data_IF_150796475723
#
_entry.id   IF_150796475723
#
_cell.length_a   1.000
_cell.length_b   1.000
_cell.length_c   1.000
_cell.angle_alpha   90.00
_cell.angle_beta   90.00
_cell.angle_gamma   90.00
#
_symmetry.space_group_name_H-M   'P 1'
#
loop_
_entity.id
_entity.type
_entity.pdbx_description
1 polymer ?
#
# COMPACT_ATOMS: atom_id res chain seq x y z
N UNK A 1 -10.29 4.42 17.93
CA UNK A 1 -9.41 4.87 16.87
C UNK A 1 -10.35 4.93 15.65
N UNK A 2 -9.65 5.56 14.57
CA UNK A 2 -10.72 5.66 13.36
C UNK A 2 -9.58 5.22 12.20
N UNK A 3 -10.03 5.05 10.75
CA UNK A 3 -8.87 4.99 9.47
C UNK A 3 -9.85 5.68 9.04
N UNK A 4 -9.14 5.98 7.89
CA UNK A 4 -10.01 7.02 6.90
C UNK A 4 -9.47 5.91 5.71
N UNK A 5 -10.44 5.33 4.62
CA UNK A 5 -9.92 4.46 3.45
C UNK A 5 -10.95 5.25 2.26
N UNK A 6 -10.39 4.24 1.16
CA UNK A 6 -11.22 4.98 -0.04
C UNK A 6 -12.26 3.63 -0.98
N UNK A 7 -13.16 3.83 -1.83
CA UNK A 7 -13.95 2.96 -2.34
C UNK A 7 -13.50 2.67 -3.48
N UNK A 8 -12.02 3.23 -3.33
CA UNK A 8 -11.81 2.19 -4.59
C UNK A 8 -10.22 0.85 -4.19
N UNK A 9 -10.34 1.00 -2.70
CA UNK A 9 -9.90 0.25 -2.36
C UNK A 9 -9.77 -1.98 -2.61
N UNK A 10 -8.94 -2.68 -2.72
CA UNK A 10 -8.84 -3.80 -2.96
C UNK A 10 -9.53 -4.51 -1.48
N UNK A 11 -9.82 -5.41 -1.57
CA UNK A 11 -10.63 -6.01 0.22
C UNK A 11 -9.17 -6.34 1.15
N UNK A 12 -8.29 -7.00 0.76
CA UNK A 12 -7.27 -6.53 1.37
C UNK A 12 -6.45 -5.43 2.17
N UNK A 13 -6.93 -4.49 1.66
CA UNK A 13 -6.77 -3.14 2.40
C UNK A 13 -8.11 -2.17 2.49
N UNK A 14 -8.94 -2.68 2.74
CA UNK A 14 -10.52 -2.43 3.26
C UNK A 14 -10.80 -3.58 4.71
N UNK A 15 -10.71 -4.55 4.43
CA UNK A 15 -11.49 -5.98 5.34
C UNK A 15 -10.44 -5.93 6.73
N UNK A 16 -9.26 -5.45 6.62
CA UNK A 16 -8.36 -5.86 7.97
C UNK A 16 -8.68 -4.26 8.84
N UNK A 17 -8.80 -3.73 8.35
CA UNK A 17 -9.08 -2.53 9.05
C UNK A 17 -10.88 -2.40 9.56
N UNK A 18 -11.77 -2.69 8.67
CA UNK A 18 -12.93 -3.19 9.33
C UNK A 18 -12.67 -3.88 10.96
N UNK A 19 -12.35 -4.60 10.29
CA UNK A 19 -12.08 -6.16 11.61
C UNK A 19 -11.62 -5.61 13.03
N UNK A 20 -10.52 -4.48 12.61
CA UNK A 20 -9.27 -4.34 13.82
C UNK A 20 -9.77 -3.02 14.20
N UNK A 21 -10.20 -2.39 13.22
CA UNK A 21 -10.17 -0.93 14.14
C UNK A 21 -11.87 -0.48 14.45
N UNK A 22 -11.98 0.37 15.59
CA UNK A 22 -13.39 0.83 16.17
C UNK A 22 -14.34 1.46 14.74
N UNK A 23 -14.02 2.68 14.05
CA UNK A 23 -14.71 2.52 12.61
C UNK A 23 -13.60 2.75 11.88
N UNK A 24 -14.56 2.83 10.63
CA UNK A 24 -14.17 2.92 8.96
C UNK A 24 -14.46 3.81 8.58
N UNK A 25 -13.70 4.73 7.87
CA UNK A 25 -14.84 5.71 6.93
C UNK A 25 -14.09 5.61 5.59
N UNK A 26 -15.06 5.51 4.93
CA UNK A 26 -15.00 5.21 3.46
C UNK A 26 -15.50 6.56 2.58
N UNK A 27 -13.67 6.98 1.86
CA UNK A 27 -14.40 8.14 1.30
C UNK A 27 -14.41 7.89 -0.24
N UNK A 28 -15.19 8.76 -1.11
CA UNK A 28 -15.99 8.47 -2.39
C UNK A 28 -15.29 8.64 -3.16
N UNK A 29 -15.05 7.95 -4.76
CA UNK A 29 -14.63 8.72 -5.66
C UNK A 29 -15.03 10.06 -6.48
N UNK A 30 -14.30 10.60 -6.98
CA UNK A 30 -14.65 11.77 -7.94
C UNK A 30 -16.04 11.35 -8.55
N UNK A 31 -17.22 12.07 -8.64
CA UNK A 31 -18.10 11.64 -9.85
C UNK A 31 -17.22 12.50 -11.22
N UNK A 32 -17.28 11.57 -11.99
CA UNK A 32 -17.15 11.99 -13.50
C UNK A 32 -18.29 11.83 -13.71
N UNK A 33 -18.72 13.40 -14.28
CA UNK A 33 -19.81 13.65 -15.58
C UNK A 33 -20.18 12.28 -16.33
N UNK A 34 -19.72 11.97 -16.95
CA UNK A 34 -19.73 11.15 -18.40
C UNK A 34 -19.76 9.76 -17.79
N UNK A 35 -19.29 9.26 -16.47
CA UNK A 35 -19.23 7.53 -16.00
C UNK A 35 -17.89 6.60 -15.98
N UNK A 36 -17.47 7.75 -15.92
CA UNK A 36 -15.74 7.05 -16.25
C UNK A 36 -16.00 6.43 -14.56
N UNK A 37 -14.67 5.60 -14.12
CA UNK A 37 -14.26 5.01 -13.16
C UNK A 37 -13.52 6.76 -12.46
N UNK A 38 -14.16 7.00 -11.47
CA UNK A 38 -13.36 8.20 -10.77
C UNK A 38 -11.77 8.06 -10.08
N UNK A 39 -11.15 9.35 -9.81
CA UNK A 39 -10.00 9.58 -9.02
C UNK A 39 -10.75 9.41 -7.29
N UNK A 40 -9.84 9.16 -6.50
CA UNK A 40 -10.10 9.45 -5.20
C UNK A 40 -10.25 10.91 -4.83
N UNK A 41 -11.66 11.45 -4.51
CA UNK A 41 -12.18 12.83 -4.25
C UNK A 41 -11.09 13.38 -3.05
N UNK A 42 -10.31 14.03 -3.29
CA UNK A 42 -9.25 14.68 -2.38
C UNK A 42 -10.20 15.89 -1.77
N UNK A 43 -11.08 16.36 -2.46
CA UNK A 43 -11.66 17.32 -1.22
C UNK A 43 -12.39 16.55 -0.32
N UNK A 44 -13.52 15.52 -0.94
CA UNK A 44 -14.05 14.82 0.32
C UNK A 44 -13.13 13.98 1.29
N UNK A 45 -11.57 13.37 0.64
CA UNK A 45 -10.59 13.05 1.69
C UNK A 45 -10.21 13.96 2.81
N UNK A 46 -9.82 15.22 2.45
CA UNK A 46 -9.43 16.25 3.10
C UNK A 46 -10.80 16.80 4.52
N UNK A 47 -12.04 17.09 3.97
CA UNK A 47 -13.31 17.08 4.78
C UNK A 47 -13.34 15.90 5.65
N UNK A 48 -13.21 14.94 5.25
CA UNK A 48 -12.95 13.39 6.53
C UNK A 48 -11.91 13.61 7.27
N UNK A 49 -10.82 13.70 7.46
CA UNK A 49 -9.37 13.93 7.71
C UNK A 49 -10.09 15.32 8.74
N UNK A 50 -10.44 16.68 8.37
CA UNK A 50 -10.46 17.35 9.01
C UNK A 50 -11.64 17.46 10.67
N UNK A 51 -12.58 16.29 9.61
CA UNK A 51 -13.92 16.54 10.46
C UNK A 51 -13.32 15.33 11.58
N UNK A 52 -12.55 14.49 11.61
CA UNK A 52 -11.90 13.14 12.70
C UNK A 52 -10.48 13.26 12.83
N UNK A 53 -9.89 14.50 12.87
CA UNK A 53 -8.69 14.70 13.16
C UNK A 53 -8.40 14.42 14.35
N UNK A 54 -9.01 14.24 15.16
CA UNK A 54 -8.73 14.61 17.05
C UNK A 54 -8.72 12.71 17.31
N UNK A 55 -9.67 12.18 16.09
CA UNK A 55 -9.28 10.78 16.62
C UNK A 55 -8.46 9.84 15.53
N UNK A 56 -8.36 10.35 13.88
CA UNK A 56 -8.25 9.90 13.33
C UNK A 56 -5.95 8.68 13.63
N UNK A 57 -6.43 7.82 13.10
CA UNK A 57 -5.19 6.76 13.66
C UNK A 57 -4.22 6.58 12.26
N UNK A 58 -4.74 6.53 11.04
CA UNK A 58 -4.27 6.60 9.84
C UNK A 58 -5.45 6.72 8.91
N UNK A 59 -4.95 7.25 7.67
CA UNK A 59 -5.37 6.86 6.26
C UNK A 59 -4.63 5.67 4.98
N UNK A 60 -5.52 4.58 5.14
CA UNK A 60 -5.25 3.64 4.14
C UNK A 60 -5.73 4.06 2.74
N UNK A 61 -4.65 3.76 1.87
CA UNK A 61 -4.94 4.60 0.55
C UNK A 61 -4.40 3.33 -0.53
N UNK A 62 -4.99 2.58 -1.44
CA UNK A 62 -4.60 1.84 -2.65
C UNK A 62 -3.69 3.27 -3.38
N UNK A 63 -1.95 2.54 -3.91
CA UNK A 63 -1.57 3.68 -4.99
C UNK A 63 -1.96 3.38 -6.39
N UNK A 64 -2.58 2.20 -6.97
CA UNK A 64 -2.98 2.24 -7.92
C UNK A 64 -4.27 1.30 -8.19
N UNK A 65 -5.68 1.23 -8.31
CA UNK A 65 -6.41 0.22 -8.86
C UNK A 65 -6.12 -0.64 -9.29
N UNK A 66 -6.80 -1.90 -8.86
CA UNK A 66 -6.30 -3.43 -9.45
C UNK A 66 -7.25 -3.60 -10.40
N UNK A 67 -8.58 -2.70 -10.36
CA UNK A 67 -9.45 -2.73 -11.41
C UNK A 67 -9.70 -1.40 -12.78
N UNK A 68 -9.21 -0.49 -12.26
CA UNK A 68 -9.42 0.55 -12.88
C UNK A 68 -8.27 0.90 -13.79
N UNK A 69 -6.77 0.47 -13.10
CA UNK A 69 -5.77 0.94 -13.00
C UNK A 69 -5.60 2.32 -12.84
N UNK A 70 -6.27 3.10 -12.41
CA UNK A 70 -6.30 4.77 -11.70
C UNK A 70 -5.35 4.95 -11.25
N UNK A 71 -4.27 5.47 -11.47
CA UNK A 71 -3.12 6.10 -10.17
C UNK A 71 -3.34 7.37 -9.23
N UNK A 72 -3.32 6.95 -7.85
CA UNK A 72 -3.60 8.09 -6.83
C UNK A 72 -2.25 8.88 -6.21
N UNK A 73 -2.55 10.09 -6.08
CA UNK A 73 -1.36 10.87 -5.81
C UNK A 73 -1.41 10.97 -4.32
N UNK A 74 -1.02 9.47 -3.73
CA UNK A 74 -0.37 8.73 -2.50
C UNK A 74 0.32 10.13 -1.78
N UNK A 75 1.03 10.94 -2.13
CA UNK A 75 1.77 11.90 -1.13
C UNK A 75 1.10 12.38 -1.15
N UNK A 76 0.03 13.34 -1.71
CA UNK A 76 -0.38 14.36 -1.65
C UNK A 76 -2.09 14.06 -0.32
N UNK A 77 -2.00 12.41 -0.45
CA UNK A 77 -3.00 12.22 0.34
C UNK A 77 -1.99 12.18 2.14
N UNK A 78 -0.92 11.19 2.03
CA UNK A 78 0.01 11.20 2.91
C UNK A 78 0.00 13.13 3.62
N UNK A 79 0.71 14.07 3.27
CA UNK A 79 0.47 15.35 3.71
C UNK A 79 -0.68 15.52 3.97
N UNK A 80 -1.94 15.52 3.91
CA UNK A 80 -3.04 16.01 4.22
C UNK A 80 -3.40 14.91 5.92
N UNK A 81 -2.64 13.53 5.34
CA UNK A 81 -2.86 13.09 6.93
C UNK A 81 -2.09 13.39 8.03
N UNK A 82 -0.39 13.56 7.86
CA UNK A 82 0.43 14.42 8.29
C UNK A 82 0.05 15.31 9.18
N UNK A 83 -0.72 16.68 8.42
CA UNK A 83 -1.43 17.82 8.90
C UNK A 83 -1.68 17.81 9.96
N UNK A 84 -3.11 16.42 9.83
CA UNK A 84 -3.79 15.80 11.31
C UNK A 84 -3.12 15.38 12.22
N UNK A 85 -2.06 14.96 12.04
CA UNK A 85 -0.90 14.29 13.25
C UNK A 85 -1.29 12.32 12.68
N UNK A 86 -2.01 12.11 11.60
CA UNK A 86 -2.25 10.40 11.13
C UNK A 86 -1.35 10.66 10.54
N UNK A 87 -0.99 8.71 10.14
CA UNK A 87 -0.30 8.27 9.43
C UNK A 87 -0.93 8.06 8.04
N UNK A 88 0.11 7.56 7.13
CA UNK A 88 -0.32 7.47 5.76
C UNK A 88 0.56 5.57 5.52
N UNK A 89 -0.79 4.86 5.04
CA UNK A 89 -0.56 3.36 4.99
C UNK A 89 -1.10 3.50 3.24
N UNK A 90 -0.66 2.84 2.54
CA UNK A 90 -0.16 2.61 1.15
C UNK A 90 -0.42 1.36 0.26
N UNK A 91 -1.27 0.46 0.15
CA UNK A 91 -1.28 0.00 -0.96
C UNK A 91 -0.72 -0.04 -2.00
N UNK A 92 0.81 -0.47 -2.12
CA UNK A 92 1.12 -0.42 -3.56
C UNK A 92 1.39 -2.27 -3.75
N UNK A 93 0.71 -3.03 -4.11
CA UNK A 93 0.34 -4.06 -4.66
C UNK A 93 0.46 -3.84 -6.46
N UNK A 94 -0.35 -3.35 -6.93
CA UNK A 94 -0.64 -3.17 -7.76
C UNK A 94 0.32 -2.27 -8.40
N UNK A 95 0.76 -0.74 -8.00
CA UNK A 95 1.68 -0.20 -8.77
C UNK A 95 3.05 -0.43 -8.50
N UNK A 96 3.69 -0.69 -7.96
CA UNK A 96 4.91 -1.41 -7.01
C UNK A 96 5.66 -2.09 -8.34
N UNK A 97 5.29 -2.69 -9.18
CA UNK A 97 5.76 -3.11 -10.42
C UNK A 97 6.06 -2.16 -11.81
N UNK A 98 5.06 -0.85 -11.87
CA UNK A 98 4.37 -0.28 -12.59
C UNK A 98 5.00 1.18 -12.90
N UNK A 99 5.00 1.48 -11.40
CA UNK A 99 5.41 3.34 -11.37
C UNK A 99 6.45 3.25 -10.44
N UNK A 100 7.26 4.52 -10.43
CA UNK A 100 7.99 4.58 -8.90
C UNK A 100 7.33 4.73 -8.15
N UNK A 101 8.34 4.60 -6.77
CA UNK A 101 7.07 4.68 -5.51
C UNK A 101 8.29 5.39 -4.75
N UNK A 102 8.65 6.27 -4.37
CA UNK A 102 8.85 6.83 -3.06
C UNK A 102 9.01 6.65 -1.55
N UNK A 103 9.12 6.13 -0.63
CA UNK A 103 8.78 5.95 0.85
C UNK A 103 9.37 7.06 0.90
N UNK A 104 10.33 8.16 0.81
CA UNK A 104 10.63 9.46 1.35
C UNK A 104 9.69 10.29 1.08
N UNK A 105 9.23 10.44 -0.06
CA UNK A 105 8.61 11.39 -0.62
C UNK A 105 9.07 12.72 -1.06
N UNK A 106 8.63 13.64 -2.14
CA UNK A 106 9.32 14.96 -1.77
C UNK A 106 9.90 15.76 -0.71
N UNK A 107 9.26 15.39 -0.09
CA UNK A 107 9.80 15.95 1.76
C UNK A 107 9.32 14.99 2.58
N UNK A 108 9.61 15.47 3.77
CA UNK A 108 8.96 14.76 5.20
C UNK A 108 7.37 14.60 5.36
N UNK A 109 6.69 16.13 4.58
CA UNK A 109 5.56 15.86 5.23
C UNK A 109 4.96 15.16 4.09
N UNK A 110 5.27 14.51 2.92
CA UNK A 110 4.86 13.72 1.99
C UNK A 110 5.31 12.10 2.03
N UNK A 111 6.23 12.13 2.90
CA UNK A 111 6.96 10.69 3.13
C UNK A 111 5.80 9.46 3.35
N UNK A 112 6.10 7.82 3.20
CA UNK A 112 4.98 7.22 3.17
C UNK A 112 5.25 6.48 4.58
N UNK A 113 3.85 6.41 5.22
CA UNK A 113 4.44 6.01 6.96
C UNK A 113 4.99 4.04 6.43
N UNK A 114 3.90 3.34 5.41
CA UNK A 114 4.23 2.30 5.50
C UNK A 114 3.64 2.08 4.33
N UNK A 115 4.38 1.33 3.28
CA UNK A 115 3.86 0.72 2.34
C UNK A 115 4.09 -0.83 1.77
N UNK A 116 2.65 -1.35 1.22
CA UNK A 116 2.41 -2.92 0.99
C UNK A 116 2.87 -3.02 -0.05
N UNK A 117 3.55 -4.20 -0.67
CA UNK A 117 3.56 -4.85 -2.02
C UNK A 117 3.49 -6.25 -1.70
N UNK A 118 3.10 -6.61 -3.13
CA UNK A 118 2.98 -8.17 -3.25
C UNK A 118 3.94 -8.51 -4.27
N UNK A 119 5.17 -9.53 -3.75
CA UNK A 119 6.27 -9.71 -4.49
C UNK A 119 5.63 -10.85 -5.51
N UNK A 120 4.38 -11.36 -6.03
CA UNK A 120 4.00 -12.47 -7.28
C UNK A 120 3.60 -11.44 -8.15
N UNK A 121 3.30 -10.01 -7.81
CA UNK A 121 2.91 -9.05 -8.82
C UNK A 121 4.27 -8.28 -9.41
N UNK A 122 5.32 -8.21 -8.59
CA UNK A 122 6.79 -7.83 -8.98
C UNK A 122 7.16 -8.64 -9.56
N UNK A 123 6.99 -9.36 -10.51
CA UNK A 123 7.55 -10.49 -11.24
C UNK A 123 8.53 -11.59 -10.87
N UNK A 124 8.15 -12.07 -9.30
CA UNK A 124 8.79 -12.58 -8.34
C UNK A 124 7.83 -13.60 -7.96
N UNK A 125 7.12 -15.13 -8.79
CA UNK A 125 6.00 -16.11 -8.32
C UNK A 125 7.06 -16.82 -7.10
N UNK A 126 5.83 -16.37 -5.86
CA UNK A 126 6.30 -17.59 -5.01
C UNK A 126 7.17 -16.32 -3.58
N UNK A 127 7.37 -15.14 -4.49
CA UNK A 127 7.95 -14.51 -3.37
C UNK A 127 6.68 -14.08 -2.63
N UNK A 128 7.51 -13.65 -1.28
CA UNK A 128 6.09 -13.28 -0.18
C UNK A 128 5.66 -11.86 -0.36
N UNK A 129 4.84 -11.48 0.48
CA UNK A 129 4.40 -9.82 0.72
C UNK A 129 5.30 -9.24 1.13
N UNK A 130 5.51 -7.66 1.04
CA UNK A 130 6.53 -6.94 1.36
C UNK A 130 5.75 -5.70 2.45
N UNK A 131 6.31 -5.24 3.73
CA UNK A 131 5.94 -4.23 4.17
C UNK A 131 7.45 -3.62 4.11
N UNK A 132 6.98 -2.09 3.96
CA UNK A 132 8.34 -1.15 4.37
C UNK A 132 7.78 0.03 4.98
N UNK A 133 8.23 0.08 6.48
CA UNK A 133 7.84 0.87 6.87
C UNK A 133 8.65 1.41 8.13
N UNK A 134 8.84 2.53 9.34
CA UNK A 134 10.12 2.86 9.91
C UNK A 134 9.51 2.36 11.45
N UNK A 135 11.07 1.50 11.54
CA UNK A 135 10.81 0.55 12.79
C UNK A 135 10.51 1.19 14.11
N UNK A 136 10.29 2.70 14.19
CA UNK A 136 9.72 2.88 15.16
C UNK A 136 8.20 2.99 15.48
N UNK A 137 7.53 2.50 14.00
CA UNK A 137 6.10 1.95 14.31
C UNK A 137 5.44 0.71 14.91
N UNK A 138 6.71 0.15 15.20
CA UNK A 138 6.40 -1.52 15.84
C UNK A 138 7.13 -1.10 17.20
N UNK A 139 7.24 -0.21 17.66
CA UNK A 139 7.95 0.04 18.93
C UNK A 139 6.60 -0.24 20.05
N UNK A 140 6.78 -1.13 21.02
CA UNK A 140 5.32 -1.30 22.34
C UNK A 140 4.59 -2.14 21.47
N UNK A 141 4.61 -2.55 20.35
CA UNK A 141 3.28 -3.31 19.61
C UNK A 141 3.86 -4.89 20.07
N UNK A 142 3.02 -6.02 19.87
CA UNK A 142 3.21 -7.82 20.23
C UNK A 142 2.93 -7.69 18.76
N UNK A 143 3.25 -8.98 18.17
CA UNK A 143 3.53 -9.61 17.05
C UNK A 143 2.34 -10.09 16.79
N UNK A 144 1.46 -9.53 15.72
CA UNK A 144 0.26 -10.95 15.82
C UNK A 144 0.32 -12.23 15.39
N UNK A 145 1.55 -12.80 14.88
CA UNK A 145 1.41 -14.17 14.93
C UNK A 145 2.68 -14.59 15.76
N UNK A 146 2.59 -15.87 16.82
CA UNK A 146 3.68 -15.52 17.65
C UNK A 146 3.73 -17.09 17.50
N UNK A 147 5.43 -17.63 17.20
CA UNK A 147 6.15 -19.08 17.00
C UNK A 147 7.36 -19.43 17.40
N UNK A 148 7.43 -20.27 16.24
CA UNK A 148 9.32 -20.48 16.31
C UNK A 148 9.73 -19.50 15.49
N UNK A 149 11.39 -18.91 15.75
CA UNK A 149 12.06 -18.19 15.10
C UNK A 149 12.05 -17.15 16.12
N UNK A 150 10.99 -16.54 16.53
CA UNK A 150 10.61 -14.87 17.29
C UNK A 150 11.26 -15.19 18.67
N UNK A 151 11.71 -16.37 19.10
CA UNK A 151 11.65 -15.96 20.65
C UNK A 151 12.93 -16.28 21.21
N UNK A 152 13.16 -15.45 22.54
CA UNK A 152 14.75 -15.34 22.84
C UNK A 152 14.46 -16.28 23.67
N UNK A 153 13.66 -16.67 24.36
CA UNK A 153 13.38 -17.81 25.53
C UNK A 153 12.03 -18.25 25.72
N UNK A 154 11.70 -20.01 25.87
CA UNK A 154 10.94 -20.45 26.74
C UNK A 154 10.61 -20.99 27.33
N UNK A 155 9.45 -21.21 28.73
CA UNK A 155 9.22 -21.90 29.93
C UNK A 155 8.33 -22.07 29.67
N UNK A 156 8.09 -23.29 30.78
CA UNK A 156 6.91 -23.79 31.02
C UNK A 156 5.34 -23.30 31.15
N UNK A 157 5.72 -22.04 31.45
CA UNK A 157 4.56 -20.97 32.12
C UNK A 157 4.37 -19.77 31.39
N UNK A 158 6.06 -19.32 31.01
CA UNK A 158 5.87 -18.37 29.97
C UNK A 158 7.10 -17.93 28.99
N UNK A 159 6.84 -16.60 28.31
CA UNK A 159 7.59 -16.65 27.06
C UNK A 159 8.39 -15.74 26.71
N UNK A 160 9.63 -14.84 26.35
CA UNK A 160 10.15 -13.85 25.69
C UNK A 160 10.26 -14.09 24.33
N UNK A 161 9.63 -12.73 23.55
CA UNK A 161 9.84 -12.50 22.14
C UNK A 161 10.96 -11.43 22.13
N UNK A 162 11.37 -12.19 20.94
CA UNK A 162 12.76 -11.01 20.49
C UNK A 162 12.41 -9.90 20.28
N UNK A 163 13.12 -8.94 20.43
CA UNK A 163 13.21 -7.68 20.07
C UNK A 163 13.98 -6.98 18.95
N UNK A 164 14.45 -7.93 18.35
CA UNK A 164 14.94 -7.87 17.32
C UNK A 164 14.07 -7.55 15.58
N UNK A 165 13.71 -6.44 14.95
CA UNK A 165 13.29 -6.49 13.80
C UNK A 165 14.20 -6.77 12.87
N UNK A 166 13.64 -7.06 11.62
CA UNK A 166 11.98 -7.53 11.14
C UNK A 166 12.05 -8.96 11.93
N UNK A 167 13.05 -9.88 12.42
CA UNK A 167 12.57 -10.96 13.05
C UNK A 167 11.59 -11.21 13.75
N UNK A 168 11.23 -10.67 14.77
CA UNK A 168 10.19 -10.15 15.85
C UNK A 168 8.61 -10.35 15.20
N UNK A 169 8.60 -10.09 13.49
CA UNK A 169 7.36 -9.87 13.21
C UNK A 169 7.43 -11.44 11.84
N UNK A 170 7.65 -12.21 12.18
CA UNK A 170 8.40 -13.16 11.08
C UNK A 170 8.55 -14.74 11.39
N UNK A 171 7.12 -14.76 12.22
CA UNK A 171 7.31 -16.07 12.82
C UNK A 171 7.14 -17.26 12.06
N UNK A 172 8.26 -18.54 12.31
CA UNK A 172 8.61 -19.68 11.57
C UNK A 172 9.39 -19.18 10.77
N UNK A 173 9.62 -20.17 9.21
CA UNK A 173 11.13 -20.60 8.74
C UNK A 173 10.59 -19.27 7.23
N UNK A 174 11.56 -18.32 7.39
CA UNK A 174 11.17 -17.54 6.30
C UNK A 174 11.08 -18.20 5.16
N UNK A 175 10.68 -17.45 3.76
CA UNK A 175 10.31 -18.10 2.57
C UNK A 175 11.85 -17.96 1.92
N UNK A 176 13.06 -17.87 2.25
CA UNK A 176 14.13 -17.48 1.85
C UNK A 176 14.10 -17.57 0.34
N UNK A 177 13.93 -19.00 -0.68
CA UNK A 177 14.14 -18.81 -2.32
C UNK A 177 12.76 -17.69 -2.54
N UNK A 178 11.94 -17.49 -1.92
CA UNK A 178 10.67 -16.35 -2.40
C UNK A 178 11.69 -14.95 -2.18
N UNK A 179 12.52 -14.64 -0.79
CA UNK A 179 13.15 -13.61 -0.44
C UNK A 179 14.19 -13.12 -1.80
N UNK A 180 14.88 -14.32 -1.85
CA UNK A 180 15.76 -13.78 -3.18
C UNK A 180 15.43 -13.83 -3.94
N UNK A 181 14.01 -14.68 -4.75
CA UNK A 181 13.59 -14.38 -5.89
C UNK A 181 13.06 -12.81 -6.18
N UNK A 182 12.64 -11.93 -4.88
CA UNK A 182 12.38 -10.95 -5.18
C UNK A 182 13.27 -9.99 -4.66
N UNK A 183 14.42 -10.36 -4.38
CA UNK A 183 15.43 -9.41 -4.69
C UNK A 183 16.18 -9.03 -5.38
N UNK A 184 16.29 -10.39 -6.45
CA UNK A 184 16.81 -10.70 -8.27
C UNK A 184 15.91 -9.91 -8.95
N UNK A 185 14.76 -9.94 -8.69
CA UNK A 185 13.63 -8.97 -9.52
C UNK A 185 13.84 -7.65 -9.22
N UNK A 186 14.08 -6.90 -7.61
CA UNK A 186 14.09 -5.80 -7.82
C UNK A 186 15.32 -5.11 -8.20
N UNK A 187 16.35 -5.49 -7.73
CA UNK A 187 17.67 -4.97 -8.70
C UNK A 187 17.61 -5.05 -9.87
N UNK A 188 16.95 -6.12 -11.06
CA UNK A 188 16.37 -5.96 -12.29
C UNK A 188 15.50 -4.83 -12.46
N UNK A 189 14.51 -4.55 -11.55
CA UNK A 189 13.74 -3.33 -12.74
C UNK A 189 14.49 -1.79 -12.26
N UNK A 190 15.36 -1.79 -10.78
CA UNK A 190 16.19 -1.00 -10.83
C UNK A 190 17.22 -0.79 -11.82
N UNK A 191 17.59 -1.36 -11.97
CA UNK A 191 18.27 -1.33 -13.16
C UNK A 191 18.27 -1.07 -14.81
N UNK A 192 17.16 -1.30 -14.94
CA UNK A 192 15.95 -1.07 -16.16
C UNK A 192 15.66 0.48 -15.71
N UNK A 193 15.66 0.57 -14.18
CA UNK A 193 14.94 2.17 -14.24
C UNK A 193 13.22 2.50 -14.16
N UNK A 194 12.74 2.53 -13.09
CA UNK A 194 11.11 2.20 -13.07
C UNK A 194 10.16 3.64 -13.48
N UNK A 195 10.97 4.51 -13.89
CA UNK A 195 10.77 5.89 -14.74
C UNK A 195 10.16 4.85 -16.38
N UNK A 196 11.21 4.22 -16.87
CA UNK A 196 11.17 3.76 -18.34
C UNK A 196 9.96 2.68 -18.35
N UNK A 197 9.81 1.84 -17.16
CA UNK A 197 8.64 0.94 -17.20
C UNK A 197 7.31 1.20 -17.07
N UNK A 198 7.52 2.57 -16.54
CA UNK A 198 6.09 4.02 -16.57
C UNK A 198 5.68 4.37 -17.81
N UNK A 199 6.85 4.68 -18.71
CA UNK A 199 6.61 5.26 -19.93
C UNK A 199 5.99 4.63 -20.53
N UNK A 200 6.71 3.24 -21.03
CA UNK A 200 6.46 2.58 -21.99
C UNK A 200 5.02 1.65 -21.36
N UNK A 201 4.98 1.24 -20.46
CA UNK A 201 3.20 0.95 -20.47
C UNK A 201 2.30 2.07 -20.38
N UNK A 202 2.67 3.46 -20.09
CA UNK A 202 1.77 4.86 -20.40
C UNK A 202 1.84 4.59 -22.75
N UNK A 203 2.82 4.61 -22.88
CA UNK A 203 2.55 4.40 -24.15
C UNK A 203 1.52 3.07 -24.99
N UNK A 204 1.72 2.07 -24.16
CA UNK A 204 1.04 0.49 -24.42
C UNK A 204 -0.56 1.04 -24.10
N UNK A 205 -0.66 1.53 -23.00
CA UNK A 205 -1.96 1.61 -22.52
C UNK A 205 -2.53 2.64 -23.39
N UNK A 206 -2.06 3.76 -23.82
CA UNK A 206 -2.52 5.06 -24.81
C UNK A 206 -3.19 4.70 -26.30
N UNK A 207 -1.66 3.48 -26.76
CA UNK A 207 -2.39 2.48 -27.82
C UNK A 207 -3.17 1.44 -27.93
N UNK A 208 -3.36 1.17 -26.90
CA UNK A 208 -4.41 -0.30 -26.65
C UNK A 208 -5.92 0.84 -26.76
N UNK A 209 -6.21 1.83 -25.59
CA UNK A 209 -6.92 2.96 -25.21
C UNK A 209 -7.33 3.08 -27.35
N UNK A 210 -6.58 3.33 -27.70
CA UNK A 210 -6.78 4.52 -29.51
C UNK A 210 -7.72 3.57 -30.27
N UNK A 211 -6.81 1.88 -29.83
CA UNK A 211 -7.34 0.53 -30.46
C UNK A 211 -8.53 0.16 -30.67
N UNK A 212 -9.26 0.68 -29.11
CA UNK A 212 -10.24 0.42 -28.74
C UNK A 212 -11.49 0.87 -28.79
N UNK A 213 -11.14 2.27 -29.05
CA UNK A 213 -11.99 3.40 -29.14
C UNK A 213 -12.45 3.28 -30.85
N UNK A 214 -11.36 2.49 -31.51
CA UNK A 214 -12.13 2.28 -33.05
C UNK A 214 -12.64 1.07 -33.33
N UNK A 215 -13.15 0.44 -32.13
CA UNK A 215 -14.02 -0.73 -32.04
C UNK A 215 -15.65 -0.45 -32.64
N UNK A 216 -16.98 -0.83 -33.22
CA UNK A 216 -17.91 -0.35 -33.19
C UNK A 216 -18.61 -0.94 -32.10
N UNK A 217 -19.28 -0.12 -31.00
CA UNK A 217 -19.97 -0.78 -30.34
C UNK A 217 -19.11 -1.09 -28.88
N UNK A 218 -18.22 -1.19 -29.05
CA UNK A 218 -17.36 -0.58 -27.53
C UNK A 218 -17.37 0.21 -27.35
N UNK A 219 -17.58 0.64 -25.57
CA UNK A 219 -17.64 1.56 -24.81
C UNK A 219 -16.47 1.41 -23.84
N UNK A 220 -15.54 2.54 -23.97
CA UNK A 220 -14.25 2.66 -22.97
C UNK A 220 -14.26 3.99 -21.54
#
# INVERSE_FOLDING_TARGET
DLVITTLMEHHANDLPHRKHVGEVVHVPLENDPDGEAGRVDLSALRAAIDEHADRLNYVAVTAASNVTGIVNPVHEVARHAHAAGALCVVDAAQSAAHVPISVQGPDAAEALDVVCMSGHKLYAPGSPGVIVAREALFEGLEPQVVGGGIVDRVETDRYKITDALPEREEAGTPNLPGALRLAATLQLLGRIGMDLVAEDERELAQYALERFAAIDGLTI
#
